data_IF_638024195829
#
_entry.id   IF_638024195829
#
_cell.length_a   1.000
_cell.length_b   1.000
_cell.length_c   1.000
_cell.angle_alpha   90.00
_cell.angle_beta   90.00
_cell.angle_gamma   90.00
#
_symmetry.space_group_name_H-M   'P 1'
#
loop_
_entity.id
_entity.type
_entity.pdbx_description
1 polymer ?
#
# COMPACT_ATOMS: atom_id res chain seq x y z
N UNK A 1 -30.21 -8.06 -30.33
CA UNK A 1 -29.90 -7.77 -28.79
C UNK A 1 -29.45 -8.85 -28.85
N UNK A 2 -28.13 -8.83 -28.21
CA UNK A 2 -27.03 -10.13 -27.47
C UNK A 2 -27.16 -10.19 -26.50
N UNK A 3 -27.84 -10.84 -25.07
CA UNK A 3 -27.78 -11.46 -24.31
C UNK A 3 -26.79 -11.47 -24.30
N UNK A 4 -25.88 -10.98 -23.14
CA UNK A 4 -24.96 -11.48 -22.47
C UNK A 4 -25.41 -12.27 -21.23
N UNK A 5 -25.13 -13.92 -20.91
CA UNK A 5 -25.46 -14.27 -20.58
C UNK A 5 -24.40 -14.26 -19.11
N UNK A 6 -23.97 -13.29 -18.21
CA UNK A 6 -23.36 -13.35 -17.08
C UNK A 6 -23.86 -14.28 -16.24
N UNK A 7 -23.11 -15.63 -16.62
CA UNK A 7 -22.79 -16.58 -15.34
C UNK A 7 -22.44 -15.96 -14.68
N UNK A 8 -23.08 -15.94 -13.24
CA UNK A 8 -22.73 -15.34 -11.61
C UNK A 8 -22.01 -16.56 -11.48
N UNK A 9 -20.35 -16.84 -11.80
CA UNK A 9 -19.82 -17.20 -11.07
C UNK A 9 -19.69 -17.40 -9.14
N UNK A 10 -20.55 -18.71 -8.89
CA UNK A 10 -20.34 -18.34 -6.76
C UNK A 10 -18.96 -18.59 -6.32
N UNK A 11 -18.78 -17.43 -6.26
CA UNK A 11 -17.10 -17.08 -5.62
C UNK A 11 -17.06 -17.91 -4.48
N UNK A 12 -18.28 -17.72 -3.48
CA UNK A 12 -17.90 -18.79 -2.35
C UNK A 12 -18.25 -20.31 -2.34
N UNK A 13 -18.74 -20.70 -3.44
CA UNK A 13 -18.74 -22.48 -3.44
C UNK A 13 -17.47 -22.81 -4.41
N UNK A 14 -16.94 -22.12 -5.29
CA UNK A 14 -15.62 -21.76 -5.59
C UNK A 14 -14.66 -21.65 -4.84
N UNK A 15 -14.55 -20.79 -3.83
CA UNK A 15 -13.67 -20.59 -2.28
C UNK A 15 -13.56 -22.22 -1.71
N UNK A 16 -14.76 -22.64 -1.28
CA UNK A 16 -14.89 -23.89 -0.32
C UNK A 16 -14.65 -24.81 -1.56
N UNK A 17 -14.55 -24.91 -2.30
CA UNK A 17 -14.01 -25.91 -3.15
C UNK A 17 -12.68 -26.06 -3.77
N UNK A 18 -11.73 -24.90 -3.28
CA UNK A 18 -10.48 -24.60 -3.79
C UNK A 18 -10.13 -25.39 -2.52
N UNK A 19 -10.44 -24.74 -1.49
CA UNK A 19 -10.25 -25.37 0.04
C UNK A 19 -10.05 -26.65 0.19
N UNK A 20 -10.72 -27.29 -0.32
CA UNK A 20 -11.19 -28.87 -0.13
C UNK A 20 -10.17 -29.38 -1.03
N UNK A 21 -10.09 -29.08 -2.75
CA UNK A 21 -8.92 -29.37 -3.21
C UNK A 21 -7.56 -29.38 -2.14
N UNK A 22 -7.30 -28.19 -2.06
CA UNK A 22 -5.88 -27.91 -1.33
C UNK A 22 -6.27 -29.23 -0.14
N UNK A 23 -6.74 -29.35 0.41
CA UNK A 23 -6.69 -29.98 1.71
C UNK A 23 -6.57 -31.52 1.20
N UNK A 24 -7.50 -31.89 0.08
CA UNK A 24 -6.91 -33.45 -0.40
C UNK A 24 -5.51 -33.80 -0.70
N UNK A 25 -5.13 -32.44 -1.61
CA UNK A 25 -3.33 -32.38 -2.22
C UNK A 25 -3.30 -32.58 -0.80
N UNK A 26 -2.99 -31.89 0.44
CA UNK A 26 -1.91 -31.77 1.71
C UNK A 26 -1.92 -33.49 2.60
N UNK A 27 -3.38 -33.58 2.02
CA UNK A 27 -3.51 -35.40 2.75
C UNK A 27 -2.96 -36.45 1.68
N UNK A 28 -3.04 -35.81 0.78
CA UNK A 28 -2.06 -36.86 -0.44
C UNK A 28 -0.51 -36.76 -0.25
N UNK A 29 0.09 -35.40 -0.11
CA UNK A 29 1.47 -34.91 -0.07
C UNK A 29 1.66 -35.64 1.64
N UNK A 30 0.89 -35.27 2.64
CA UNK A 30 1.04 -36.16 3.83
C UNK A 30 1.29 -37.09 4.37
N UNK A 31 0.30 -37.64 4.30
CA UNK A 31 -0.45 -38.85 4.41
C UNK A 31 -1.17 -38.84 5.68
N UNK A 32 -1.89 -37.54 6.17
CA UNK A 32 -2.93 -37.82 6.98
C UNK A 32 -3.54 -36.21 6.59
N UNK A 33 -4.93 -36.01 7.52
CA UNK A 33 -5.41 -34.76 7.38
C UNK A 33 -5.10 -33.83 8.51
N UNK A 34 -4.30 -32.69 7.42
CA UNK A 34 -4.40 -31.38 8.70
C UNK A 34 -5.09 -30.62 9.21
N UNK A 35 -6.62 -30.79 8.77
CA UNK A 35 -7.35 -29.97 8.64
C UNK A 35 -9.08 -31.23 8.84
N UNK A 36 -9.97 -30.45 9.67
CA UNK A 36 -11.02 -31.44 9.25
C UNK A 36 -11.73 -30.89 8.49
N UNK A 37 -12.77 -31.70 7.89
CA UNK A 37 -13.67 -31.54 6.51
C UNK A 37 -14.36 -29.74 6.69
N UNK A 38 -13.71 -29.14 6.41
CA UNK A 38 -14.43 -27.22 6.74
C UNK A 38 -15.63 -26.84 5.66
N UNK A 39 -15.63 -28.09 4.68
CA UNK A 39 -16.81 -27.95 3.58
C UNK A 39 -18.13 -28.05 4.29
N UNK A 40 -17.85 -28.53 5.58
CA UNK A 40 -19.36 -29.14 6.26
C UNK A 40 -19.71 -28.31 7.33
N UNK A 41 -18.88 -27.20 7.68
CA UNK A 41 -18.61 -26.11 8.71
C UNK A 41 -19.41 -25.38 8.07
N UNK A 42 -20.43 -24.45 8.98
CA UNK A 42 -20.68 -23.21 8.41
C UNK A 42 -19.40 -21.66 8.52
N UNK A 43 -19.28 -20.83 7.80
CA UNK A 43 -18.38 -20.07 7.41
C UNK A 43 -17.99 -19.40 9.14
N UNK A 44 -18.81 -19.29 9.99
CA UNK A 44 -18.41 -18.69 11.03
C UNK A 44 -17.52 -19.85 11.88
N UNK A 45 -18.14 -21.31 11.89
CA UNK A 45 -17.61 -22.62 12.59
C UNK A 45 -16.18 -22.47 11.90
N UNK A 46 -16.23 -22.49 10.62
CA UNK A 46 -15.06 -22.83 9.44
C UNK A 46 -13.82 -21.56 10.50
N UNK A 47 -14.47 -20.03 10.51
CA UNK A 47 -13.39 -19.33 11.01
C UNK A 47 -12.65 -19.46 12.22
N UNK A 48 -13.16 -20.25 13.50
CA UNK A 48 -13.23 -20.38 14.97
C UNK A 48 -11.97 -21.54 14.80
N UNK A 49 -12.21 -22.23 13.85
CA UNK A 49 -11.27 -23.39 13.88
C UNK A 49 -9.56 -22.68 13.50
N UNK A 50 -9.11 -22.41 14.67
CA UNK A 50 -8.11 -22.01 15.16
C UNK A 50 -7.21 -22.93 14.39
N UNK A 51 -6.22 -23.05 13.50
CA UNK A 51 -5.06 -24.00 13.44
C UNK A 51 -4.79 -23.85 14.23
N UNK A 52 -4.14 -24.86 15.26
CA UNK A 52 -3.33 -25.51 15.87
C UNK A 52 -2.07 -24.43 16.29
N UNK A 53 -2.22 -24.04 17.30
CA UNK A 53 -0.93 -22.92 17.54
C UNK A 53 0.50 -23.65 16.75
N UNK A 54 1.37 -22.87 16.33
CA UNK A 54 2.75 -23.36 15.54
C UNK A 54 3.09 -24.56 16.43
N UNK A 55 3.01 -24.63 17.73
CA UNK A 55 4.19 -25.07 19.03
C UNK A 55 4.06 -26.53 18.53
N UNK A 56 3.54 -27.55 17.59
CA UNK A 56 2.95 -28.58 17.21
C UNK A 56 3.73 -29.14 16.14
N UNK A 57 4.15 -28.34 15.68
CA UNK A 57 5.00 -28.99 14.54
C UNK A 57 6.26 -29.13 14.14
N UNK A 58 6.87 -30.21 14.37
CA UNK A 58 8.07 -30.69 14.06
C UNK A 58 8.05 -31.15 12.48
N UNK A 59 7.37 -30.74 11.02
CA UNK A 59 7.65 -30.96 9.55
C UNK A 59 7.51 -29.67 9.33
N UNK A 60 8.07 -29.35 8.44
CA UNK A 60 7.98 -27.84 7.38
C UNK A 60 7.10 -28.28 7.02
N UNK A 61 6.98 -29.09 5.99
CA UNK A 61 5.93 -29.50 4.77
C UNK A 61 4.46 -29.66 5.44
N UNK A 62 4.21 -29.66 7.05
CA UNK A 62 2.81 -29.66 7.34
C UNK A 62 2.56 -27.92 7.55
N UNK A 63 3.76 -27.83 7.78
CA UNK A 63 3.37 -26.28 8.13
C UNK A 63 3.25 -25.57 6.68
N UNK A 64 3.65 -25.51 5.92
CA UNK A 64 3.91 -24.77 4.35
C UNK A 64 1.87 -25.09 3.91
N UNK A 65 1.31 -26.25 4.52
CA UNK A 65 0.14 -26.43 3.79
C UNK A 65 -0.41 -26.01 4.54
N UNK A 66 -0.46 -25.81 6.23
CA UNK A 66 -1.28 -25.33 6.97
C UNK A 66 -1.18 -23.34 6.30
N UNK A 67 -0.43 -22.98 6.12
CA UNK A 67 -0.13 -21.73 6.20
C UNK A 67 -1.02 -21.33 4.36
N UNK A 68 -0.76 -22.31 3.77
CA UNK A 68 -1.91 -22.01 2.39
C UNK A 68 -2.85 -22.05 2.67
N UNK A 69 -3.71 -23.25 3.56
CA UNK A 69 -5.12 -23.26 4.36
C UNK A 69 -5.58 -21.93 4.53
N UNK A 70 -4.63 -21.55 6.02
CA UNK A 70 -5.03 -20.22 6.58
C UNK A 70 -5.16 -19.26 5.76
N UNK A 71 -3.97 -18.97 5.05
CA UNK A 71 -3.73 -17.35 3.95
C UNK A 71 -4.96 -17.78 3.33
N UNK A 72 -5.59 -18.42 2.18
CA UNK A 72 -6.59 -18.68 1.24
C UNK A 72 -7.64 -18.15 2.24
N UNK A 73 -8.20 -18.61 3.45
CA UNK A 73 -9.33 -18.80 4.24
C UNK A 73 -9.03 -16.82 5.05
N UNK A 74 -7.61 -16.70 5.60
CA UNK A 74 -7.83 -15.21 6.02
C UNK A 74 -8.29 -14.36 5.09
N UNK A 75 -7.64 -14.46 3.49
CA UNK A 75 -8.49 -13.26 2.53
C UNK A 75 -9.61 -13.31 2.40
N UNK A 76 -10.28 -14.17 1.97
CA UNK A 76 -11.65 -14.37 1.66
C UNK A 76 -12.61 -14.17 2.28
N UNK A 77 -13.66 -13.21 1.98
CA UNK A 77 -14.72 -12.85 2.65
C UNK A 77 -16.00 -13.63 2.16
N UNK A 78 -16.32 -14.49 2.89
CA UNK A 78 -17.91 -14.73 2.42
C UNK A 78 -19.43 -14.38 2.80
N UNK A 79 -20.14 -14.35 1.85
CA UNK A 79 -21.78 -13.69 2.19
C UNK A 79 -22.39 -13.76 3.12
N UNK A 80 -22.38 -14.80 3.75
CA UNK A 80 -22.85 -15.42 4.69
C UNK A 80 -21.79 -14.94 6.27
N UNK A 81 -20.88 -14.45 6.33
CA UNK A 81 -19.79 -13.92 7.31
C UNK A 81 -20.69 -12.85 8.28
N UNK A 82 -20.91 -13.29 9.62
CA UNK A 82 -21.64 -12.25 10.33
C UNK A 82 -21.10 -10.84 10.93
N UNK A 83 -20.26 -10.52 9.77
CA UNK A 83 -19.48 -9.41 10.64
C UNK A 83 -20.05 -8.11 9.54
N UNK A 84 -20.39 -6.85 9.92
CA UNK A 84 -20.86 -5.99 9.47
C UNK A 84 -20.07 -5.28 8.86
N UNK A 85 -20.01 -5.09 7.83
CA UNK A 85 -18.96 -4.04 6.89
C UNK A 85 -19.26 -2.70 7.39
N UNK A 86 -20.14 -1.91 7.86
CA UNK A 86 -20.40 -0.59 8.68
C UNK A 86 -19.77 -0.50 9.77
N UNK A 87 -19.94 -1.50 10.76
CA UNK A 87 -18.97 -1.89 12.08
C UNK A 87 -17.19 -1.57 11.16
N UNK A 88 -17.42 -2.40 10.41
CA UNK A 88 -15.51 -2.32 10.34
C UNK A 88 -15.14 -1.30 9.67
N UNK A 89 -15.57 -0.26 8.76
CA UNK A 89 -15.29 0.59 8.22
C UNK A 89 -15.22 1.87 9.79
N UNK A 90 -16.38 2.03 10.19
CA UNK A 90 -16.29 2.47 11.48
C UNK A 90 -14.97 2.37 12.09
N UNK A 91 -14.64 1.48 12.69
CA UNK A 91 -13.69 1.24 14.10
C UNK A 91 -11.93 1.11 12.53
N UNK A 92 -12.59 1.24 11.91
CA UNK A 92 -11.15 1.23 10.49
C UNK A 92 -11.21 2.82 10.26
N UNK A 93 -11.80 3.68 10.38
CA UNK A 93 -12.24 5.33 10.71
C UNK A 93 -11.63 5.86 11.69
N UNK A 94 -12.38 4.88 12.55
CA UNK A 94 -11.78 5.80 14.07
C UNK A 94 -10.53 5.67 14.73
N UNK A 95 -9.90 4.70 14.19
CA UNK A 95 -8.57 4.34 14.20
C UNK A 95 -7.31 4.81 13.30
N UNK A 96 -8.43 4.91 12.46
CA UNK A 96 -7.04 6.48 11.02
C UNK A 96 -7.13 7.72 11.88
N UNK A 97 -8.30 8.31 12.46
CA UNK A 97 -8.47 9.11 12.99
C UNK A 97 -7.56 9.39 14.18
N UNK A 98 -7.71 8.31 15.08
CA UNK A 98 -6.74 8.25 15.93
C UNK A 98 -5.42 8.59 16.35
N UNK A 99 -4.96 7.89 15.00
CA UNK A 99 -3.35 8.03 14.51
C UNK A 99 -3.27 9.45 13.61
N UNK A 100 -4.19 10.37 13.36
CA UNK A 100 -4.01 11.78 12.58
C UNK A 100 -3.93 12.26 14.32
N UNK A 101 -4.63 12.20 14.78
CA UNK A 101 -4.40 12.95 16.02
C UNK A 101 -2.67 12.60 16.95
N UNK A 102 -2.50 11.64 16.92
CA UNK A 102 -1.26 10.86 17.69
C UNK A 102 -0.22 11.60 16.90
N UNK A 103 -0.18 11.40 15.33
CA UNK A 103 0.53 12.11 14.39
C UNK A 103 1.12 13.54 14.39
N UNK A 104 -0.11 14.30 14.75
CA UNK A 104 0.15 15.60 14.87
C UNK A 104 0.52 16.06 16.29
N UNK A 105 0.85 15.11 17.01
CA UNK A 105 1.22 15.82 18.48
C UNK A 105 2.64 15.32 18.93
N UNK A 106 3.02 15.04 17.63
CA UNK A 106 4.54 14.60 17.51
C UNK A 106 5.67 15.37 17.31
N UNK A 107 6.18 15.62 18.56
CA UNK A 107 7.26 16.79 18.74
C UNK A 107 8.72 16.44 18.57
N UNK A 108 9.90 17.13 17.82
CA UNK A 108 11.37 17.20 17.68
C UNK A 108 12.30 17.26 18.80
N UNK A 109 11.23 18.80 18.93
CA UNK A 109 12.41 19.17 20.21
C UNK A 109 13.45 18.58 21.34
N UNK A 110 12.92 17.27 21.89
CA UNK A 110 13.22 16.39 22.70
C UNK A 110 15.02 16.83 22.50
N UNK A 111 16.04 16.52 23.06
CA UNK A 111 17.43 16.90 23.10
C UNK A 111 17.91 15.49 22.47
N UNK A 112 17.20 14.19 23.03
CA UNK A 112 17.85 13.10 22.85
C UNK A 112 17.16 12.69 20.94
N UNK A 113 15.90 13.34 20.79
CA UNK A 113 15.44 12.93 19.36
C UNK A 113 16.72 13.89 18.12
N UNK A 114 16.74 15.35 18.69
CA UNK A 114 17.47 16.18 17.97
C UNK A 114 19.03 15.66 17.84
N UNK A 115 19.34 14.88 17.97
CA UNK A 115 20.66 14.47 18.21
C UNK A 115 20.79 13.39 17.08
N UNK A 116 19.77 12.25 17.40
CA UNK A 116 19.19 11.30 16.38
C UNK A 116 18.97 11.98 15.02
N UNK A 117 18.09 12.94 14.98
CA UNK A 117 17.17 13.78 13.88
C UNK A 117 18.85 14.28 12.91
N UNK A 118 19.62 14.75 13.75
CA UNK A 118 21.11 15.43 13.00
C UNK A 118 22.31 14.55 12.74
N UNK A 119 21.55 13.38 13.23
CA UNK A 119 22.83 12.13 12.68
C UNK A 119 21.95 11.39 11.27
N UNK A 120 20.57 11.41 11.25
CA UNK A 120 19.58 10.75 10.21
C UNK A 120 20.05 11.47 9.15
N UNK A 121 20.10 13.18 9.40
CA UNK A 121 19.94 13.87 8.26
C UNK A 121 21.08 14.43 7.67
N UNK A 122 22.43 14.27 8.52
CA UNK A 122 23.95 13.93 7.62
C UNK A 122 23.29 12.11 6.57
N UNK A 123 23.35 11.24 7.13
CA UNK A 123 22.94 10.45 6.13
C UNK A 123 22.11 10.04 4.83
N UNK A 124 20.97 10.59 5.26
CA UNK A 124 19.83 10.75 4.53
C UNK A 124 21.01 12.18 2.87
N UNK A 125 21.27 13.07 4.12
CA UNK A 125 21.70 14.43 2.78
C UNK A 125 22.97 13.44 1.63
N UNK A 126 23.83 12.42 2.88
CA UNK A 126 24.92 11.73 1.64
C UNK A 126 23.98 10.51 0.86
N UNK A 127 23.00 9.91 1.60
CA UNK A 127 22.61 9.03 0.24
C UNK A 127 21.40 9.77 -0.72
N UNK A 128 20.78 10.71 -0.52
CA UNK A 128 19.82 11.30 -1.43
C UNK A 128 20.66 12.30 -2.55
N UNK A 129 21.84 13.35 -1.98
CA UNK A 129 22.98 14.06 -3.01
C UNK A 129 21.54 14.85 -3.47
N UNK A 130 21.75 15.65 -4.47
CA UNK A 130 20.87 16.43 -5.45
C UNK A 130 20.07 15.81 -6.12
N UNK A 131 18.67 15.88 -6.38
CA UNK A 131 17.41 15.76 -7.03
C UNK A 131 17.71 15.58 -8.27
N UNK A 132 17.51 14.65 -8.66
CA UNK A 132 17.87 14.33 -10.23
C UNK A 132 16.90 14.86 -11.23
N UNK A 133 16.44 15.96 -11.56
CA UNK A 133 15.39 16.85 -12.38
C UNK A 133 15.25 15.75 -13.77
N UNK A 134 16.26 16.19 -14.62
CA UNK A 134 15.92 15.79 -15.69
C UNK A 134 16.44 13.88 -15.72
N UNK A 135 16.14 13.40 -14.52
CA UNK A 135 15.64 11.86 -15.07
C UNK A 135 14.49 11.54 -14.63
N UNK A 136 13.78 12.86 -13.84
CA UNK A 136 12.50 12.65 -13.69
C UNK A 136 11.12 11.80 -14.17
N UNK A 137 11.33 12.22 -15.73
CA UNK A 137 10.57 12.97 -16.24
C UNK A 137 10.25 10.96 -17.19
N UNK A 138 11.69 10.70 -17.59
CA UNK A 138 11.90 9.44 -18.00
C UNK A 138 11.62 8.23 -16.74
N UNK A 139 11.76 8.62 -15.62
CA UNK A 139 11.14 7.70 -14.97
C UNK A 139 9.67 7.37 -14.29
N UNK A 140 8.79 8.83 -14.51
CA UNK A 140 7.38 8.70 -14.39
C UNK A 140 6.73 7.57 -15.26
N UNK A 141 5.43 7.05 -14.52
CA UNK A 141 4.83 6.06 -14.98
C UNK A 141 3.15 6.06 -14.43
N UNK A 142 2.52 5.72 -15.41
CA UNK A 142 0.66 5.54 -14.89
C UNK A 142 0.69 4.24 -14.54
N UNK A 143 0.51 4.03 -13.06
CA UNK A 143 -0.20 2.76 -12.37
C UNK A 143 -1.03 1.94 -13.07
N UNK A 144 -1.47 1.08 -12.56
CA UNK A 144 -2.75 -0.03 -12.74
C UNK A 144 -3.75 0.44 -11.58
N UNK A 145 -3.66 1.30 -11.04
CA UNK A 145 -4.58 1.00 -9.33
C UNK A 145 -5.69 2.41 -9.56
N UNK A 146 -6.47 2.39 -9.08
CA UNK A 146 -7.78 3.54 -9.31
C UNK A 146 -6.88 4.75 -8.93
N UNK A 147 -7.29 5.96 -9.49
CA UNK A 147 -7.37 7.33 -8.96
C UNK A 147 -8.18 8.22 -8.53
N UNK A 148 -8.43 9.23 -8.10
CA UNK A 148 -9.68 10.29 -8.32
C UNK A 148 -9.99 10.25 -9.52
N UNK A 149 -11.33 10.34 -9.83
CA UNK A 149 -12.41 9.81 -10.88
C UNK A 149 -11.91 8.92 -11.97
N UNK A 150 -11.33 7.68 -11.75
CA UNK A 150 -10.54 6.86 -12.56
C UNK A 150 -10.96 5.43 -12.04
N UNK A 151 -11.98 4.80 -11.45
CA UNK A 151 -12.37 3.70 -10.48
C UNK A 151 -11.36 2.50 -11.24
N UNK A 152 -11.00 1.12 -10.60
CA UNK A 152 -10.52 0.03 -11.40
C UNK A 152 -10.93 -0.28 -12.69
N UNK A 153 -12.47 -0.60 -12.65
CA UNK A 153 -12.60 -0.89 -14.05
C UNK A 153 -12.44 -0.21 -15.02
N UNK A 154 -11.44 1.14 -14.84
CA UNK A 154 -11.14 1.53 -15.39
C UNK A 154 -9.43 2.47 -15.36
N UNK A 155 -8.94 1.27 -15.04
CA UNK A 155 -7.32 1.01 -14.58
C UNK A 155 -6.20 1.02 -15.66
N UNK A 156 -6.48 0.70 -16.68
CA UNK A 156 -6.07 0.53 -18.34
C UNK A 156 -5.85 1.98 -18.52
N UNK A 157 -4.30 1.81 -18.92
CA UNK A 157 -3.88 3.55 -19.62
C UNK A 157 -4.89 3.88 -20.55
N UNK A 158 -5.38 3.76 -21.48
CA UNK A 158 -5.97 4.25 -22.67
C UNK A 158 -7.40 4.77 -22.09
N UNK A 159 -7.75 3.71 -20.58
CA UNK A 159 -9.44 3.74 -20.30
C UNK A 159 -8.68 5.44 -19.45
N UNK A 160 -7.41 5.24 -18.77
CA UNK A 160 -7.46 6.60 -17.73
C UNK A 160 -7.22 7.92 -18.39
N UNK A 161 -6.62 7.51 -19.66
CA UNK A 161 -6.22 8.71 -20.30
C UNK A 161 -7.28 9.61 -21.26
N UNK A 162 -8.25 8.64 -21.13
CA UNK A 162 -9.38 9.20 -21.91
C UNK A 162 -10.80 9.48 -20.91
N UNK A 163 -9.63 9.24 -19.46
CA UNK A 163 -10.90 9.72 -18.30
C UNK A 163 -10.94 11.00 -18.08
N UNK A 164 -11.32 11.91 -16.81
CA UNK A 164 -10.41 12.66 -16.57
C UNK A 164 -9.33 12.65 -15.72
N UNK A 165 -8.13 14.37 -16.30
CA UNK A 165 -7.02 14.41 -16.18
C UNK A 165 -6.76 15.04 -14.21
N UNK A 166 -6.67 13.97 -13.04
CA UNK A 166 -7.07 14.85 -12.25
C UNK A 166 -5.72 15.32 -11.55
N UNK A 167 -5.58 16.06 -10.71
CA UNK A 167 -4.41 16.57 -9.87
C UNK A 167 -4.42 17.59 -8.95
N UNK A 168 -4.01 17.77 -7.94
CA UNK A 168 -3.41 19.54 -6.95
C UNK A 168 -2.90 20.17 -8.32
N UNK A 169 -3.23 21.73 -7.58
CA UNK A 169 -2.57 23.29 -8.53
C UNK A 169 -1.03 22.82 -8.88
N UNK A 170 -0.34 22.15 -7.84
CA UNK A 170 1.01 21.93 -7.94
C UNK A 170 1.67 20.53 -8.95
N UNK A 171 0.79 19.84 -9.02
CA UNK A 171 0.86 18.52 -9.61
C UNK A 171 0.33 18.56 -11.02
N UNK A 172 -0.94 19.65 -11.73
CA UNK A 172 -1.37 20.24 -12.74
C UNK A 172 -0.57 20.92 -13.59
N UNK A 173 0.30 21.97 -12.31
CA UNK A 173 1.25 23.07 -13.15
C UNK A 173 2.49 22.34 -13.03
N UNK A 174 2.93 21.22 -12.27
CA UNK A 174 4.20 20.34 -13.31
C UNK A 174 3.64 19.76 -14.42
N UNK A 175 2.43 19.10 -14.40
CA UNK A 175 2.37 18.19 -15.48
C UNK A 175 1.92 19.01 -17.51
N UNK A 176 1.67 20.08 -16.73
CA UNK A 176 1.24 21.04 -18.37
C UNK A 176 2.10 21.84 -18.36
N UNK A 177 3.40 22.52 -17.47
CA UNK A 177 4.37 23.57 -17.28
C UNK A 177 5.50 22.78 -17.81
N UNK A 178 5.53 21.62 -17.37
CA UNK A 178 7.03 21.27 -17.16
C UNK A 178 7.21 19.42 -17.73
N UNK A 179 6.17 18.55 -17.65
CA UNK A 179 6.18 17.16 -18.47
C UNK A 179 5.91 17.34 -19.59
N UNK A 180 4.58 17.81 -20.24
CA UNK A 180 3.92 17.57 -21.64
C UNK A 180 5.05 18.05 -22.52
N UNK A 181 5.79 19.34 -22.62
CA UNK A 181 6.49 19.81 -23.21
C UNK A 181 7.73 18.97 -23.85
N UNK A 182 8.20 17.79 -22.64
CA UNK A 182 9.31 16.38 -23.04
C UNK A 182 8.58 15.45 -23.36
N UNK A 183 6.84 15.45 -23.85
CA UNK A 183 6.20 14.02 -24.20
C UNK A 183 5.43 14.36 -25.45
N UNK A 184 5.48 14.63 -26.46
CA UNK A 184 4.43 15.20 -27.64
C UNK A 184 3.50 15.06 -27.77
N UNK A 185 3.88 13.00 -28.13
CA UNK A 185 2.64 12.19 -27.78
C UNK A 185 1.37 12.45 -27.07
N UNK A 186 1.79 12.49 -25.69
CA UNK A 186 1.34 12.68 -24.50
C UNK A 186 0.38 14.07 -24.53
N UNK A 187 0.93 15.17 -25.02
CA UNK A 187 0.54 16.41 -25.23
C UNK A 187 -0.70 16.05 -26.14
N UNK A 188 -0.35 15.43 -27.13
CA UNK A 188 -1.12 15.50 -28.13
C UNK A 188 -3.02 14.40 -27.75
N UNK A 189 -2.25 13.76 -27.23
CA UNK A 189 -3.29 12.58 -26.65
C UNK A 189 -4.30 13.53 -25.28
N UNK A 190 -3.67 14.26 -24.52
CA UNK A 190 -4.29 15.06 -23.26
C UNK A 190 -4.99 16.49 -23.55
N UNK A 191 -4.12 17.02 -24.56
CA UNK A 191 -4.10 18.04 -24.66
C UNK A 191 -5.59 18.97 -25.05
N UNK A 192 -6.70 18.03 -25.17
CA UNK A 192 -8.06 17.90 -25.31
C UNK A 192 -9.18 18.30 -24.22
N UNK A 193 -8.46 17.34 -23.00
CA UNK A 193 -8.91 17.46 -22.10
C UNK A 193 -8.68 18.16 -20.46
N UNK A 194 -9.95 18.76 -20.17
CA UNK A 194 -10.18 19.33 -19.28
C UNK A 194 -9.52 18.84 -17.81
N UNK A 195 -8.57 19.47 -17.35
CA UNK A 195 -8.16 19.12 -15.56
C UNK A 195 -9.17 19.33 -15.01
N UNK A 196 -9.09 18.47 -14.11
CA UNK A 196 -10.11 18.24 -12.78
C UNK A 196 -9.15 18.70 -11.51
N UNK A 197 -9.24 19.78 -10.80
CA UNK A 197 -8.61 20.33 -9.79
C UNK A 197 -9.09 19.67 -8.23
N UNK A 198 -8.01 19.20 -7.36
CA UNK A 198 -8.43 18.62 -6.40
C UNK A 198 -7.97 18.63 -5.16
N UNK A 199 -8.44 19.68 -4.33
CA UNK A 199 -8.10 20.31 -3.14
C UNK A 199 -7.56 19.94 -2.03
N UNK A 200 -8.41 18.24 -1.97
CA UNK A 200 -7.98 17.59 -0.65
C UNK A 200 -8.54 15.85 -1.35
N UNK A 201 -7.56 14.89 -0.93
CA UNK A 201 -7.99 13.52 -0.95
C UNK A 201 -8.99 12.73 0.17
N UNK A 202 -9.67 11.88 -0.47
CA UNK A 202 -10.54 11.02 0.58
C UNK A 202 -9.90 10.11 0.98
N UNK A 203 -9.92 9.60 2.19
CA UNK A 203 -9.70 8.44 2.54
C UNK A 203 -10.78 7.12 2.06
N UNK A 204 -10.44 6.33 1.37
CA UNK A 204 -10.84 5.49 1.05
C UNK A 204 -10.56 3.77 1.61
N UNK A 205 -11.55 2.90 2.08
CA UNK A 205 -11.42 1.07 2.88
C UNK A 205 -11.12 0.43 1.93
N UNK A 206 -10.15 -0.21 1.88
CA UNK A 206 -9.93 -0.91 1.22
C UNK A 206 -9.56 -2.36 2.05
N UNK A 207 -10.68 -3.47 1.58
CA UNK A 207 -10.12 -4.67 2.23
C UNK A 207 -8.81 -5.22 2.20
N UNK A 208 -8.30 -5.85 3.53
CA UNK A 208 -7.37 -6.15 3.67
C UNK A 208 -7.38 -7.75 4.38
N UNK A 209 -7.56 -8.17 4.81
CA UNK A 209 -8.90 -9.86 5.28
C UNK A 209 -10.04 -9.50 5.30
N UNK A 210 -10.32 -10.71 5.29
CA UNK A 210 -12.35 -10.61 6.27
C UNK A 210 -12.63 -10.40 7.41
N UNK A 211 -11.88 -9.86 8.20
CA UNK A 211 -11.79 -9.06 9.14
C UNK A 211 -11.52 -7.47 9.45
N UNK A 212 -10.33 -7.16 8.53
CA UNK A 212 -9.59 -6.12 8.36
C UNK A 212 -9.38 -5.59 7.37
N UNK A 213 -10.10 -3.90 7.31
CA UNK A 213 -10.03 -2.90 6.32
C UNK A 213 -8.70 -2.02 6.28
N UNK A 214 -8.22 -1.66 5.50
CA UNK A 214 -7.15 -0.64 5.43
C UNK A 214 -7.16 0.69 4.68
N UNK A 215 -6.96 1.71 5.60
CA UNK A 215 -7.08 3.00 5.29
C UNK A 215 -6.07 3.35 3.87
N UNK A 216 -6.78 4.12 3.06
CA UNK A 216 -5.66 4.43 1.88
C UNK A 216 -6.03 5.85 1.55
N UNK A 217 -5.16 6.59 1.12
CA UNK A 217 -5.80 8.04 0.02
C UNK A 217 -5.68 7.84 -0.83
N UNK A 218 -6.79 7.92 -1.72
CA UNK A 218 -7.02 7.30 -3.38
C UNK A 218 -6.08 8.75 -3.88
N UNK A 219 -5.42 8.75 -4.52
CA UNK A 219 -4.51 9.69 -5.24
C UNK A 219 -5.08 10.01 -6.46
N UNK A 220 -4.82 11.39 -7.33
CA UNK A 220 -4.99 11.65 -8.18
C UNK A 220 -4.44 11.12 -9.49
N UNK A 221 -4.87 11.19 -10.28
CA UNK A 221 -4.41 10.56 -11.81
C UNK A 221 -2.53 10.97 -12.33
N UNK A 222 -2.57 12.44 -12.11
CA UNK A 222 -1.30 13.12 -12.13
C UNK A 222 -0.59 13.04 -11.17
N UNK A 223 -0.78 12.93 -9.14
CA UNK A 223 0.12 12.58 -8.43
C UNK A 223 0.79 11.29 -8.07
N UNK A 224 -0.33 10.09 -8.85
CA UNK A 224 0.15 8.89 -8.82
C UNK A 224 1.40 8.83 -9.75
N UNK A 225 1.34 9.68 -11.21
CA UNK A 225 2.44 9.65 -11.95
C UNK A 225 3.46 10.24 -11.52
N UNK A 226 3.54 11.26 -11.37
CA UNK A 226 4.78 11.81 -10.31
C UNK A 226 4.99 11.26 -9.24
N UNK A 227 4.37 11.41 -8.33
CA UNK A 227 4.70 10.30 -7.22
C UNK A 227 5.30 8.76 -6.87
N UNK A 228 5.00 7.65 -8.55
CA UNK A 228 5.99 6.86 -9.11
C UNK A 228 7.27 7.50 -9.40
N UNK A 229 7.20 8.16 -10.11
CA UNK A 229 9.03 8.77 -10.81
C UNK A 229 9.95 8.90 -9.16
N UNK A 230 9.51 9.81 -8.66
CA UNK A 230 9.81 10.32 -7.25
C UNK A 230 10.23 9.02 -6.49
N UNK A 231 9.71 8.15 -6.32
CA UNK A 231 9.55 6.65 -5.40
C UNK A 231 10.84 5.90 -6.32
N UNK A 232 10.54 6.05 -7.74
CA UNK A 232 11.78 5.18 -8.60
C UNK A 232 12.91 6.11 -8.11
N UNK A 233 13.47 7.16 -8.34
CA UNK A 233 14.14 7.55 -7.70
C UNK A 233 14.84 7.42 -6.57
N UNK A 234 14.47 7.57 -5.50
CA UNK A 234 14.29 7.37 -4.02
C UNK A 234 15.03 5.58 -4.13
N UNK A 235 14.09 4.90 -4.91
CA UNK A 235 14.64 3.11 -5.14
C UNK A 235 15.91 3.54 -5.62
N UNK A 236 17.02 4.20 -6.79
CA UNK A 236 17.53 4.12 -7.09
C UNK A 236 18.83 4.89 -6.41
N UNK A 237 18.67 5.91 -5.61
CA UNK A 237 19.50 6.17 -4.54
C UNK A 237 19.30 4.90 -2.98
N UNK A 238 18.84 4.41 -3.03
CA UNK A 238 18.95 3.62 -2.04
C UNK A 238 19.45 2.49 -2.35
N UNK A 239 19.23 2.36 -3.28
CA UNK A 239 19.84 0.76 -4.11
C UNK A 239 21.72 1.21 -4.31
N UNK A 240 21.96 2.36 -5.01
CA UNK A 240 23.12 2.63 -4.66
C UNK A 240 24.23 2.73 -3.36
N UNK A 241 23.40 2.81 -2.30
CA UNK A 241 23.88 2.64 -1.08
C UNK A 241 24.06 0.74 -0.24
N UNK A 242 23.62 0.15 -1.27
CA UNK A 242 23.41 -1.49 -1.24
C UNK A 242 21.93 -1.51 -0.41
N UNK A 243 21.02 -0.66 -0.52
CA UNK A 243 19.39 -1.11 -0.23
C UNK A 243 18.71 -1.26 -0.79
N UNK A 244 18.84 -2.43 -1.66
CA UNK A 244 18.21 -2.58 -2.75
C UNK A 244 16.25 -3.44 -2.10
N UNK A 245 15.18 -2.51 -1.83
CA UNK A 245 14.38 -2.71 -1.05
C UNK A 245 13.18 -3.49 -2.51
N UNK A 246 13.45 -3.71 -3.18
CA UNK A 246 13.05 -4.45 -4.37
C UNK A 246 13.14 -6.06 -4.03
N UNK A 247 14.48 -6.33 -3.32
CA UNK A 247 14.72 -7.83 -3.04
C UNK A 247 15.03 -7.99 -1.49
N UNK A 248 14.47 -7.11 -0.56
CA UNK A 248 14.78 -7.09 0.70
C UNK A 248 13.89 -7.91 1.24
N UNK A 249 12.30 -8.32 0.69
CA UNK A 249 11.85 -9.41 1.08
C UNK A 249 12.16 -10.82 0.86
N UNK A 250 12.86 -11.11 -0.28
CA UNK A 250 13.39 -12.36 -0.52
C UNK A 250 14.99 -12.75 0.67
N UNK A 251 15.13 -11.50 0.80
CA UNK A 251 16.78 -11.56 1.67
C UNK A 251 16.63 -11.84 3.23
N UNK A 252 15.33 -10.99 3.36
CA UNK A 252 14.72 -11.08 4.73
C UNK A 252 13.97 -12.56 5.08
N UNK A 253 13.54 -13.13 3.95
CA UNK A 253 12.96 -14.30 4.02
C UNK A 253 14.12 -15.36 4.21
N UNK A 254 15.21 -15.24 3.54
CA UNK A 254 16.72 -16.14 3.63
C UNK A 254 17.10 -16.11 5.30
N UNK A 255 17.27 -14.77 6.12
CA UNK A 255 17.71 -14.37 6.92
C UNK A 255 16.79 -14.91 8.00
N UNK A 256 15.40 -14.88 8.02
CA UNK A 256 14.53 -15.46 9.07
C UNK A 256 14.61 -16.90 9.07
N UNK A 257 15.00 -17.67 7.46
CA UNK A 257 14.98 -19.16 8.39
C UNK A 257 16.51 -19.44 8.60
N UNK A 258 17.54 -18.46 8.86
CA UNK A 258 18.74 -18.61 9.13
C UNK A 258 18.54 -18.26 10.66
N UNK A 259 18.04 -17.08 10.67
CA UNK A 259 18.25 -16.78 12.54
C UNK A 259 17.11 -17.09 13.12
N UNK A 260 15.92 -17.84 12.76
CA UNK A 260 15.00 -18.43 13.41
C UNK A 260 15.14 -19.62 14.53
N UNK A 261 16.73 -20.97 14.00
CA UNK A 261 17.50 -21.95 14.28
C UNK A 261 18.16 -21.09 15.42
N UNK A 262 18.81 -19.96 15.99
CA UNK A 262 19.63 -19.43 16.26
C UNK A 262 19.13 -18.65 17.04
N UNK A 263 18.06 -18.12 17.28
CA UNK A 263 16.98 -17.26 18.21
C UNK A 263 17.98 -15.80 18.41
N UNK A 264 19.11 -15.57 17.90
CA UNK A 264 19.86 -14.86 17.85
C UNK A 264 19.30 -12.97 17.32
N UNK A 265 18.15 -12.96 16.38
CA UNK A 265 17.80 -12.28 15.90
C UNK A 265 16.34 -11.81 16.16
N UNK A 266 16.08 -11.05 15.86
CA UNK A 266 14.09 -10.70 16.23
C UNK A 266 13.68 -10.22 14.93
N UNK A 267 12.23 -10.52 14.17
CA UNK A 267 11.64 -9.52 13.19
C UNK A 267 10.83 -8.65 14.10
N UNK A 268 10.32 -7.56 13.34
CA UNK A 268 8.98 -6.76 13.71
C UNK A 268 8.79 -6.34 12.77
N UNK A 269 7.37 -5.86 13.38
CA UNK A 269 6.61 -5.21 12.10
C UNK A 269 5.64 -4.00 12.57
N UNK A 270 6.19 -2.60 11.77
CA UNK A 270 5.57 -1.29 12.55
C UNK A 270 3.96 -1.21 12.47
N UNK A 271 3.40 -0.93 13.35
CA UNK A 271 1.49 -0.57 12.83
C UNK A 271 1.79 0.79 12.54
N UNK A 272 0.67 1.23 11.35
CA UNK A 272 0.87 2.61 10.49
C UNK A 272 2.17 2.98 10.28
N UNK A 273 3.11 2.34 10.03
CA UNK A 273 4.24 3.25 9.80
C UNK A 273 4.05 3.85 8.24
N UNK A 274 3.28 3.53 7.05
CA UNK A 274 2.77 4.66 6.05
C UNK A 274 2.31 5.92 6.40
N UNK A 275 1.32 5.87 7.73
CA UNK A 275 0.45 6.58 8.15
C UNK A 275 1.42 7.35 9.40
N UNK A 276 2.46 7.02 9.91
CA UNK A 276 3.26 8.01 10.86
C UNK A 276 4.23 9.02 10.61
N UNK A 277 4.62 9.02 8.82
CA UNK A 277 5.55 9.98 8.34
C UNK A 277 5.07 11.49 8.45
N UNK A 278 5.25 12.19 9.21
CA UNK A 278 5.43 13.18 9.25
C UNK A 278 5.56 14.39 8.70
N UNK A 279 5.43 15.69 8.46
CA UNK A 279 6.03 16.27 7.39
C UNK A 279 7.51 17.16 7.62
N UNK A 280 7.45 17.34 9.34
CA UNK A 280 8.45 17.90 9.77
C UNK A 280 9.58 17.43 9.97
N UNK A 281 9.40 16.14 10.15
CA UNK A 281 10.26 14.98 10.02
C UNK A 281 11.31 14.68 8.93
N UNK A 282 10.14 14.74 7.55
CA UNK A 282 10.59 14.85 6.51
C UNK A 282 11.52 15.80 5.85
N UNK A 283 10.84 17.07 6.00
CA UNK A 283 11.68 18.43 6.32
C UNK A 283 13.39 18.77 7.05
N UNK A 284 13.24 17.96 7.95
CA UNK A 284 14.60 17.29 9.01
C UNK A 284 15.51 16.72 8.50
N UNK A 285 15.19 16.04 7.87
CA UNK A 285 15.91 15.06 7.27
C UNK A 285 15.97 14.89 5.95
N UNK A 286 15.73 15.28 5.03
CA UNK A 286 15.71 15.18 3.59
C UNK A 286 16.61 16.43 2.95
N UNK A 287 16.95 16.34 2.11
CA UNK A 287 17.52 17.63 1.43
C UNK A 287 16.50 18.28 0.19
N UNK A 288 16.56 19.89 0.94
CA UNK A 288 15.35 20.41 0.28
C UNK A 288 15.30 20.69 -1.03
N UNK A 289 15.86 20.18 -2.49
CA UNK A 289 15.61 19.49 -3.54
C UNK A 289 14.79 18.50 -3.28
N UNK A 290 14.82 18.11 -2.96
CA UNK A 290 13.71 16.18 -2.61
C UNK A 290 12.76 16.65 -1.97
N UNK A 291 12.60 17.51 -1.00
CA UNK A 291 11.42 17.86 -0.38
C UNK A 291 10.36 18.91 -1.37
N UNK A 292 11.02 19.75 -2.03
CA UNK A 292 10.12 20.31 -2.95
C UNK A 292 9.28 19.64 -4.55
N UNK A 293 10.24 18.32 -4.82
CA UNK A 293 10.22 17.74 -5.68
C UNK A 293 9.03 16.72 -4.86
N UNK A 294 8.58 15.79 -3.88
CA UNK A 294 7.86 15.16 -2.99
C UNK A 294 6.62 16.53 -2.61
N UNK A 295 6.92 17.38 -2.21
CA UNK A 295 5.61 18.42 -1.55
C UNK A 295 5.01 18.62 -3.48
N UNK A 296 5.23 18.52 -4.51
CA UNK A 296 4.14 18.59 -5.61
C UNK A 296 2.92 17.90 -5.06
N UNK A 297 3.20 16.34 -4.45
CA UNK A 297 2.34 15.39 -3.95
C UNK A 297 1.78 15.22 -3.03
N UNK A 298 1.65 16.52 -1.80
CA UNK A 298 1.58 16.35 -0.82
C UNK A 298 0.37 17.24 -0.60
N UNK A 299 -0.88 16.57 -0.43
CA UNK A 299 -2.20 17.27 0.09
C UNK A 299 -2.31 17.93 1.73
N UNK A 300 -2.17 19.14 1.78
CA UNK A 300 -2.20 19.63 3.14
C UNK A 300 -3.86 19.31 3.55
N UNK A 301 -4.95 18.95 3.08
CA UNK A 301 -6.03 18.36 3.51
C UNK A 301 -6.31 17.24 2.96
N UNK A 302 -7.27 16.41 3.90
CA UNK A 302 -7.65 15.03 3.83
C UNK A 302 -9.28 15.10 4.29
N UNK A 303 -10.00 14.41 3.07
CA UNK A 303 -11.44 14.35 3.76
C UNK A 303 -11.09 13.08 4.46
N UNK A 304 -12.09 12.80 5.70
CA UNK A 304 -12.31 11.47 5.81
C UNK A 304 -13.93 11.48 6.78
N UNK A 305 -14.62 11.22 5.96
CA UNK A 305 -15.55 10.55 5.97
C UNK A 305 -16.89 11.58 6.18
N UNK A 306 -16.48 12.75 4.79
CA UNK A 306 -17.10 13.93 4.85
C UNK A 306 -16.79 15.06 5.32
N UNK A 307 -15.71 14.77 6.47
CA UNK A 307 -15.12 15.78 7.04
C UNK A 307 -13.57 16.06 6.71
N UNK A 308 -13.36 17.37 6.41
CA UNK A 308 -11.93 17.80 6.08
C UNK A 308 -11.19 18.06 7.41
N UNK A 309 -10.24 18.04 7.27
CA UNK A 309 -8.87 17.55 8.14
C UNK A 309 -7.65 17.86 7.81
N UNK A 310 -6.81 19.01 8.45
CA UNK A 310 -5.56 19.13 8.31
C UNK A 310 -4.83 17.65 8.34
N UNK A 311 -4.18 17.47 7.12
CA UNK A 311 -3.34 15.95 7.10
C UNK A 311 -1.43 16.07 7.81
N UNK A 312 -1.35 15.87 8.41
CA UNK A 312 -0.21 15.88 9.77
C UNK A 312 0.73 14.63 8.50
N UNK A 313 0.87 13.69 8.09
CA UNK A 313 0.93 12.47 7.44
C UNK A 313 1.74 13.33 5.85
N UNK A 314 2.96 13.34 6.14
CA UNK A 314 3.41 13.82 4.83
C UNK A 314 3.29 12.60 3.40
N UNK A 315 3.08 11.14 3.53
CA UNK A 315 2.26 10.78 2.56
C UNK A 315 1.48 9.32 3.89
N UNK A 316 1.03 8.66 2.84
CA UNK A 316 -0.19 7.75 3.24
C UNK A 316 0.29 6.50 2.47
N UNK A 317 -0.33 5.36 2.61
CA UNK A 317 -0.46 4.41 1.35
C UNK A 317 -1.40 4.92 0.52
N UNK A 318 -0.75 4.86 -0.67
CA UNK A 318 -1.23 5.03 -1.92
C UNK A 318 -0.38 6.12 -2.73
N UNK A 319 0.69 6.70 -2.19
CA UNK A 319 1.48 7.35 -2.42
C UNK A 319 2.84 6.84 -3.00
N UNK A 320 2.75 7.41 -4.28
CA UNK A 320 4.32 5.92 -4.92
C UNK A 320 5.35 6.39 -4.30
N UNK A 321 5.67 7.11 -3.59
CA UNK A 321 7.27 7.46 -2.59
C UNK A 321 6.96 6.81 -1.60
N UNK A 322 6.08 6.61 -0.99
CA UNK A 322 5.81 6.12 0.79
C UNK A 322 7.45 4.84 1.17
N UNK A 323 6.61 3.98 0.05
CA UNK A 323 7.70 2.85 0.63
C UNK A 323 9.11 2.99 0.94
N UNK A 324 9.66 3.79 -0.24
CA UNK A 324 11.21 3.66 -0.10
C UNK A 324 11.66 5.03 0.49
N UNK A 325 10.41 6.11 1.07
CA UNK A 325 10.66 7.19 1.99
C UNK A 325 10.94 6.13 3.47
N UNK A 326 10.12 5.80 3.62
CA UNK A 326 10.23 4.67 5.05
C UNK A 326 11.58 3.86 4.92
N UNK A 327 12.09 4.01 4.27
CA UNK A 327 13.62 2.64 4.02
C UNK A 327 14.66 3.65 4.59
#
# INVERSE_FOLDING_TARGET
MKRTVKSRIDTDWTMKELFRCLLSDSRAALGFSIAPDLSRLSTAEARDYIFPSMFCWNNAYTLKWHYQLSSLWQRYRFKDEPLDDKQLDKVTMEKFRNNLVRVASIELDHPLVSSVVRKAREICHRILGEFPVGELNEVCKFGSRSTVGNPLAKSYLDLKLAGPITGSCSQLRWFYDEYLKTDLLLCEIVGKSEPIKVDYLKVALVPKSWKIKRSILANTLIGNFHSAGVGELLVRALKSEGLDITRLQEVHRRLVKTFSLSRTHATGDLSLASDSIIRVLVKALCPACWVQAMDVDHFPMIDVDGEVFNNPCYCTMGIGFTFPLQT
#
